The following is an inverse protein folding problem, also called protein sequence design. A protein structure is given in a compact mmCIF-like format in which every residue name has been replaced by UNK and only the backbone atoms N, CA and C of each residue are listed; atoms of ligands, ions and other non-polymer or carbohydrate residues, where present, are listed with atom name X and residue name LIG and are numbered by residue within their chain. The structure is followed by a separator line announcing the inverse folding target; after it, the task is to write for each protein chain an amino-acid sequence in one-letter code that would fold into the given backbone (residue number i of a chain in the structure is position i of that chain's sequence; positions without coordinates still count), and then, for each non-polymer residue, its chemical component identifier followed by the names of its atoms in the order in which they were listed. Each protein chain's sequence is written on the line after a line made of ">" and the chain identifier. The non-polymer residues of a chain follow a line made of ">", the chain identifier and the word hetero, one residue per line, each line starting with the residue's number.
data_IF_138608611415
#
_entry.id   IF_138608611415
#
_cell.length_a   1.000
_cell.length_b   1.000
_cell.length_c   1.000
_cell.angle_alpha   90.00
_cell.angle_beta   90.00
_cell.angle_gamma   90.00
#
_symmetry.space_group_name_H-M   'P 1'
#
loop_
_entity.id
_entity.type
_entity.pdbx_description
1 polymer ?
#
# COMPACT_ATOMS: atom_id res chain seq x y z
N UNK A 1 -1.99 8.57 47.50
CA UNK A 1 -3.45 8.46 47.26
C UNK A 1 -4.27 7.08 46.50
N UNK A 2 -5.38 6.78 47.47
CA UNK A 2 -6.10 5.59 47.52
C UNK A 2 -6.23 5.33 46.08
N UNK A 3 -6.04 4.13 45.29
CA UNK A 3 -6.72 3.79 43.48
C UNK A 3 -7.83 2.86 43.92
N UNK A 4 -8.54 2.84 45.01
CA UNK A 4 -9.77 2.01 44.99
C UNK A 4 -10.43 2.95 44.60
N UNK A 5 -10.67 4.33 44.28
CA UNK A 5 -11.71 5.67 44.55
C UNK A 5 -11.53 6.42 43.10
N UNK A 6 -10.15 5.80 42.56
CA UNK A 6 -10.24 7.07 41.20
C UNK A 6 -11.12 6.22 39.62
N UNK A 7 -12.02 7.26 39.17
CA UNK A 7 -12.54 6.62 38.10
C UNK A 7 -11.88 6.59 37.16
N UNK A 8 -10.98 6.89 36.48
CA UNK A 8 -9.92 6.80 35.92
C UNK A 8 -8.98 5.65 35.78
N UNK A 9 -8.73 4.77 36.96
CA UNK A 9 -7.93 3.97 36.93
C UNK A 9 -7.78 2.73 35.90
N UNK A 10 -9.04 2.54 35.58
CA UNK A 10 -8.68 1.68 34.34
C UNK A 10 -8.40 2.31 33.25
N UNK A 11 -7.99 3.58 33.14
CA UNK A 11 -7.87 4.23 31.70
C UNK A 11 -5.98 4.51 31.65
N UNK A 12 -6.01 4.33 33.20
CA UNK A 12 -4.21 4.73 33.19
C UNK A 12 -3.44 3.78 32.15
N UNK A 13 -2.21 4.19 31.94
CA UNK A 13 -1.30 2.98 31.09
C UNK A 13 -0.39 3.07 32.30
N UNK A 14 -0.16 4.01 33.26
CA UNK A 14 1.05 3.57 33.94
C UNK A 14 0.70 3.61 35.80
N UNK A 15 0.95 3.00 36.61
CA UNK A 15 0.44 2.87 37.90
C UNK A 15 1.28 4.54 38.54
N UNK A 16 0.26 5.23 39.71
CA UNK A 16 1.19 6.24 40.27
C UNK A 16 2.32 6.09 40.67
N UNK A 17 3.29 5.43 40.97
CA UNK A 17 4.76 5.14 41.08
C UNK A 17 5.46 4.93 39.62
N UNK A 18 4.71 5.04 39.07
CA UNK A 18 4.93 5.22 36.79
C UNK A 18 5.70 3.94 36.38
N UNK A 19 5.23 2.91 37.12
CA UNK A 19 5.94 1.34 36.93
C UNK A 19 4.44 1.40 35.68
N UNK A 20 5.09 0.71 34.89
CA UNK A 20 4.24 0.21 33.47
C UNK A 20 3.34 -0.70 33.83
N UNK A 21 1.90 -0.55 33.44
CA UNK A 21 0.65 -1.49 33.16
C UNK A 21 0.71 -2.00 31.95
N UNK A 22 0.11 -3.14 31.89
CA UNK A 22 -0.35 -4.07 30.63
C UNK A 22 -0.42 -3.74 29.67
N UNK A 23 -1.43 -2.61 29.99
CA UNK A 23 -1.57 -1.64 28.72
C UNK A 23 -0.54 -0.65 28.04
N UNK A 24 0.47 -0.12 28.69
CA UNK A 24 1.67 0.50 28.31
C UNK A 24 2.72 -0.46 27.64
N UNK A 25 2.54 -1.45 27.87
CA UNK A 25 3.23 -3.25 27.34
C UNK A 25 2.64 -2.87 25.91
N UNK A 26 1.51 -3.17 25.69
CA UNK A 26 0.80 -3.53 24.72
C UNK A 26 0.61 -2.34 23.73
N UNK A 27 0.14 -0.88 24.33
CA UNK A 27 0.79 0.40 23.49
C UNK A 27 2.47 0.28 22.51
N UNK A 28 3.49 -0.16 23.63
CA UNK A 28 5.13 -0.03 23.61
C UNK A 28 4.95 -1.07 22.04
N UNK A 29 4.64 -2.31 22.12
CA UNK A 29 4.38 -3.32 20.93
C UNK A 29 3.75 -2.92 19.98
N UNK A 30 2.52 -2.28 19.59
CA UNK A 30 2.24 -1.31 18.91
C UNK A 30 2.68 -0.51 18.30
N UNK A 31 3.39 0.86 18.59
CA UNK A 31 3.80 1.85 18.80
C UNK A 31 4.92 2.27 17.43
N UNK A 32 5.08 0.84 16.63
CA UNK A 32 6.20 1.13 15.48
C UNK A 32 4.48 1.17 14.22
N UNK A 33 3.57 0.16 14.34
CA UNK A 33 2.43 0.51 13.53
C UNK A 33 1.67 1.72 13.84
N UNK A 34 1.58 1.90 15.00
CA UNK A 34 0.85 3.40 15.62
C UNK A 34 1.51 4.87 15.13
N UNK A 35 3.12 4.62 14.88
CA UNK A 35 3.59 5.36 14.48
C UNK A 35 4.01 5.31 12.87
N UNK A 36 3.58 4.70 12.66
CA UNK A 36 3.53 4.57 10.93
C UNK A 36 2.51 5.07 9.96
N UNK A 37 2.63 5.90 8.97
CA UNK A 37 1.52 6.16 8.11
C UNK A 37 0.91 5.67 7.00
N UNK A 38 -0.38 5.53 7.37
CA UNK A 38 -1.30 4.77 6.94
C UNK A 38 -1.88 5.16 5.69
N UNK A 39 -2.82 4.47 5.19
CA UNK A 39 -3.27 4.76 3.70
C UNK A 39 -3.72 6.41 3.43
N UNK A 40 -3.13 6.94 2.37
CA UNK A 40 -3.86 7.88 2.40
C UNK A 40 -2.76 9.14 1.36
N UNK A 41 -3.07 10.37 1.31
CA UNK A 41 -1.75 11.57 0.59
C UNK A 41 -1.20 12.41 1.96
N UNK A 42 0.23 12.29 2.25
CA UNK A 42 0.93 12.64 3.21
C UNK A 42 1.89 13.57 2.35
N UNK A 43 1.92 14.82 2.78
CA UNK A 43 2.83 15.69 2.35
C UNK A 43 3.95 15.42 3.56
N UNK A 44 5.10 15.75 2.29
CA UNK A 44 6.62 16.36 3.50
C UNK A 44 6.86 17.63 4.31
N UNK A 45 7.32 16.90 5.21
CA UNK A 45 7.19 18.29 6.76
C UNK A 45 8.59 19.41 6.05
N UNK A 46 8.73 20.41 6.22
CA UNK A 46 9.78 21.79 5.48
C UNK A 46 10.95 20.67 5.97
N UNK A 47 11.27 20.03 7.19
CA UNK A 47 12.56 19.40 7.48
C UNK A 47 12.58 18.26 6.48
N UNK A 48 12.11 17.61 6.08
CA UNK A 48 12.25 16.42 5.46
C UNK A 48 12.19 17.17 3.84
N UNK A 49 11.55 17.88 3.31
CA UNK A 49 12.26 18.86 1.74
C UNK A 49 13.54 19.20 2.13
N UNK A 50 14.06 20.34 3.12
CA UNK A 50 15.32 20.70 3.14
C UNK A 50 16.20 19.34 3.05
N UNK A 51 16.23 17.90 3.82
CA UNK A 51 16.82 17.44 3.52
C UNK A 51 16.94 16.45 2.23
N UNK A 52 15.81 16.15 1.51
CA UNK A 52 15.85 15.46 0.50
C UNK A 52 16.88 16.75 -0.55
N UNK A 53 16.45 17.80 -0.18
CA UNK A 53 17.12 18.75 -0.99
C UNK A 53 18.34 19.19 -0.86
N UNK A 54 19.09 19.02 0.08
CA UNK A 54 20.26 18.40 0.82
C UNK A 54 21.06 17.24 0.51
N UNK A 55 20.20 16.35 -0.29
CA UNK A 55 20.87 15.02 -0.62
C UNK A 55 20.56 14.23 0.58
N UNK A 56 20.00 14.10 1.42
CA UNK A 56 20.10 13.33 2.89
C UNK A 56 19.19 12.70 2.69
N UNK A 57 19.17 11.50 3.53
CA UNK A 57 18.10 10.60 3.42
C UNK A 57 17.00 10.93 4.39
N UNK A 58 15.51 10.63 4.08
CA UNK A 58 14.37 10.66 4.78
C UNK A 58 13.43 8.99 4.94
N UNK A 59 13.58 8.80 6.48
CA UNK A 59 12.93 7.59 6.83
C UNK A 59 11.50 7.91 6.56
N UNK A 60 10.63 6.89 6.22
CA UNK A 60 9.48 7.05 6.53
C UNK A 60 9.31 5.46 7.18
N UNK A 61 8.11 5.51 8.05
CA UNK A 61 7.48 4.24 8.54
C UNK A 61 6.17 4.33 7.64
N UNK A 62 5.63 3.37 7.01
CA UNK A 62 4.54 3.16 6.43
C UNK A 62 3.34 1.69 6.48
N UNK A 63 2.74 1.87 6.49
CA UNK A 63 1.57 0.62 5.90
C UNK A 63 0.87 0.98 5.17
N UNK A 64 0.92 -0.14 4.15
CA UNK A 64 0.12 -0.03 2.92
C UNK A 64 0.91 -1.17 2.03
N UNK A 65 -0.09 -1.29 0.84
CA UNK A 65 0.55 -2.29 -0.55
C UNK A 65 1.25 -1.67 -1.29
N UNK A 66 1.05 -0.60 -1.84
CA UNK A 66 1.87 0.73 -2.68
C UNK A 66 2.20 2.15 -2.22
N UNK A 67 3.28 2.49 -2.56
CA UNK A 67 4.01 3.53 -2.35
C UNK A 67 4.39 4.46 -3.03
N UNK A 68 3.81 5.35 -3.59
CA UNK A 68 4.09 6.40 -4.87
C UNK A 68 4.86 7.75 -4.13
N UNK A 69 5.56 8.43 -4.55
CA UNK A 69 6.44 9.33 -4.22
C UNK A 69 5.97 10.61 -5.23
N UNK A 70 5.09 12.04 -4.73
CA UNK A 70 5.04 13.00 -5.45
C UNK A 70 6.10 14.40 -5.16
N UNK A 71 6.27 14.63 -6.28
CA UNK A 71 7.41 16.01 -6.79
C UNK A 71 6.92 17.01 -7.76
N UNK A 72 7.10 18.35 -7.76
CA UNK A 72 7.17 19.15 -8.74
C UNK A 72 8.30 19.35 -9.47
N UNK A 73 8.06 18.69 -10.56
CA UNK A 73 9.28 18.37 -11.70
C UNK A 73 10.05 17.50 -11.58
N UNK A 74 11.15 17.09 -13.06
CA UNK A 74 12.17 15.86 -13.21
C UNK A 74 13.01 15.91 -11.96
N UNK A 75 13.24 14.37 -11.06
CA UNK A 75 14.12 14.27 -10.55
C UNK A 75 14.83 13.06 -10.27
N UNK A 76 15.38 12.10 -9.60
CA UNK A 76 15.77 11.04 -9.30
C UNK A 76 16.33 10.63 -7.62
N UNK A 77 15.52 9.41 -7.42
CA UNK A 77 15.45 9.25 -6.29
C UNK A 77 16.12 7.86 -5.97
N UNK A 78 16.84 8.01 -5.05
CA UNK A 78 17.90 6.29 -4.67
C UNK A 78 16.62 5.71 -3.69
N UNK A 79 16.07 4.85 -3.87
CA UNK A 79 15.19 4.17 -2.58
C UNK A 79 15.19 2.47 -1.85
N UNK A 80 15.31 2.60 -0.63
CA UNK A 80 15.86 1.53 0.01
C UNK A 80 14.36 1.33 0.68
N UNK A 81 13.85 -0.07 0.92
CA UNK A 81 13.00 -0.29 1.50
C UNK A 81 13.19 -1.62 2.04
N UNK A 82 12.86 -1.37 3.33
CA UNK A 82 13.36 -2.34 4.36
C UNK A 82 14.72 -3.18 4.56
N UNK A 83 15.71 -2.42 4.45
CA UNK A 83 16.86 -2.11 3.88
C UNK A 83 17.62 -2.79 2.67
N UNK A 84 16.58 -3.30 1.93
CA UNK A 84 17.04 -3.52 0.59
C UNK A 84 17.27 -2.46 -0.14
N UNK A 85 18.04 -2.22 -0.95
CA UNK A 85 17.79 -1.36 -2.16
C UNK A 85 17.22 -1.42 -3.62
N UNK A 86 16.60 -0.98 -3.80
CA UNK A 86 15.19 -1.08 -5.09
C UNK A 86 16.00 0.07 -6.38
N UNK A 87 17.22 0.33 -6.07
CA UNK A 87 17.35 1.10 -7.17
C UNK A 87 16.88 2.42 -7.23
N UNK A 88 17.44 3.11 -8.21
CA UNK A 88 16.97 4.72 -8.88
C UNK A 88 15.44 4.61 -9.61
N UNK A 89 14.85 5.95 -8.99
CA UNK A 89 13.55 5.88 -9.31
C UNK A 89 13.67 6.96 -9.93
N UNK A 90 13.13 7.66 -11.45
CA UNK A 90 13.28 8.64 -11.49
C UNK A 90 11.91 9.01 -12.30
N UNK A 91 11.47 10.27 -11.29
CA UNK A 91 10.39 11.12 -11.65
C UNK A 91 10.27 12.19 -12.83
N UNK A 92 9.52 12.48 -13.82
CA UNK A 92 9.19 13.12 -14.67
C UNK A 92 8.62 13.85 -14.55
N UNK A 93 8.26 14.81 -15.67
CA UNK A 93 7.51 16.24 -15.43
C UNK A 93 5.69 15.77 -14.88
N UNK A 94 5.12 14.47 -14.73
CA UNK A 94 3.94 14.28 -14.72
C UNK A 94 3.90 14.10 -12.98
N UNK A 95 5.09 14.10 -12.18
CA UNK A 95 4.88 14.55 -10.90
C UNK A 95 4.70 13.61 -9.98
N UNK A 96 4.33 12.26 -10.67
CA UNK A 96 4.24 11.27 -9.68
C UNK A 96 5.06 9.88 -10.08
N UNK A 97 5.67 9.21 -9.23
CA UNK A 97 6.26 8.01 -9.74
C UNK A 97 5.57 6.46 -8.60
N UNK A 98 5.68 5.32 -8.57
CA UNK A 98 5.85 4.40 -7.98
C UNK A 98 6.79 3.67 -7.43
N UNK A 99 7.06 3.96 -6.29
CA UNK A 99 8.21 3.17 -5.47
C UNK A 99 8.56 1.81 -5.23
N UNK A 100 7.23 1.48 -4.89
CA UNK A 100 6.85 -0.07 -4.89
C UNK A 100 5.42 -0.44 -4.54
N UNK A 101 5.21 -1.89 -5.20
CA UNK A 101 3.76 -2.73 -4.61
C UNK A 101 4.19 -4.16 -4.41
N UNK A 102 2.98 -4.29 -3.68
CA UNK A 102 2.71 -5.57 -2.96
C UNK A 102 3.64 -5.68 -1.99
N UNK A 103 3.90 -4.49 -1.35
CA UNK A 103 4.67 -4.37 0.23
C UNK A 103 3.74 -5.28 1.52
N UNK A 104 2.51 -5.92 1.08
CA UNK A 104 1.58 -6.96 1.71
C UNK A 104 1.01 -5.59 2.99
N UNK A 105 0.63 -5.79 4.21
CA UNK A 105 -0.14 -5.62 5.32
C UNK A 105 1.15 -5.22 6.71
N UNK A 106 2.18 -5.19 6.34
CA UNK A 106 3.26 -5.04 7.76
C UNK A 106 3.62 -3.47 7.36
N UNK A 107 4.37 -3.12 8.76
CA UNK A 107 4.81 -1.95 8.36
C UNK A 107 6.64 -2.02 7.72
N UNK A 108 6.41 -0.86 7.28
CA UNK A 108 7.90 -0.96 6.18
C UNK A 108 8.26 0.25 6.36
N UNK A 109 10.12 0.07 6.33
CA UNK A 109 10.61 1.27 6.31
C UNK A 109 11.18 1.78 5.13
N UNK A 110 10.90 2.79 4.66
CA UNK A 110 10.96 3.05 3.10
C UNK A 110 12.09 4.25 3.54
N UNK A 111 13.30 4.33 2.81
CA UNK A 111 14.23 5.22 3.02
C UNK A 111 14.58 5.85 1.28
N UNK A 112 14.36 7.40 1.38
CA UNK A 112 14.28 8.29 0.55
C UNK A 112 15.34 9.00 0.44
N UNK A 113 16.32 9.25 -0.96
CA UNK A 113 17.57 10.10 -1.19
C UNK A 113 17.47 10.45 -2.13
N UNK A 114 17.20 12.23 -2.24
CA UNK A 114 17.48 12.56 -3.99
C UNK A 114 19.09 12.25 -4.19
N UNK A 115 19.02 11.92 -5.58
CA UNK A 115 20.07 11.97 -6.49
C UNK A 115 20.38 12.85 -6.87
N UNK A 116 21.98 13.08 -6.65
CA UNK A 116 22.63 14.32 -6.93
C UNK A 116 22.70 14.52 -8.72
N UNK A 117 22.03 13.41 -9.30
CA UNK A 117 21.69 13.93 -10.89
C UNK A 117 20.38 14.26 -11.20
N UNK A 118 19.60 14.77 -10.06
CA UNK A 118 18.18 15.58 -9.81
C UNK A 118 18.18 16.69 -10.11
N UNK A 119 17.24 16.71 -11.37
CA UNK A 119 16.81 18.45 -12.07
C UNK A 119 17.32 20.00 -10.55
N UNK A 120 17.50 20.64 -11.17
CA UNK A 120 17.64 22.23 -10.58
C UNK A 120 15.99 22.59 -10.14
N UNK A 121 15.23 21.90 -10.58
CA UNK A 121 13.48 22.29 -10.37
C UNK A 121 12.90 21.23 -9.48
N UNK A 122 13.66 20.47 -8.89
CA UNK A 122 13.21 19.15 -7.74
C UNK A 122 12.18 20.09 -7.11
N UNK A 123 11.17 19.83 -7.23
CA UNK A 123 10.36 20.04 -5.52
C UNK A 123 9.59 18.78 -4.85
N UNK A 124 10.24 18.49 -3.72
CA UNK A 124 9.73 17.27 -2.99
C UNK A 124 8.18 17.47 -2.25
N UNK A 125 7.10 16.71 -2.62
CA UNK A 125 5.64 17.45 -2.27
C UNK A 125 5.75 16.46 -1.13
N UNK A 126 5.06 15.00 -1.37
CA UNK A 126 4.89 14.11 -0.48
C UNK A 126 5.25 12.65 -1.05
N UNK A 127 4.61 11.69 -0.71
CA UNK A 127 4.10 10.51 -0.56
C UNK A 127 2.58 9.88 -0.42
N UNK A 128 2.23 9.23 -1.03
CA UNK A 128 0.84 8.43 -1.20
C UNK A 128 0.76 6.95 -0.86
N UNK A 129 0.02 6.04 0.12
CA UNK A 129 0.16 5.32 0.56
C UNK A 129 -1.26 4.83 0.30
N UNK A 130 -1.13 3.33 -0.38
CA UNK A 130 -2.41 3.00 -1.00
C UNK A 130 -2.56 1.40 -0.72
N UNK A 131 -3.59 0.67 -0.42
CA UNK A 131 -3.63 -0.61 -0.49
C UNK A 131 -4.16 -0.78 -1.77
N UNK A 132 -3.73 -2.64 -2.01
CA UNK A 132 -3.97 -3.04 -3.16
C UNK A 132 -6.02 -3.63 -3.39
N UNK A 133 -6.86 -2.68 -3.83
CA UNK A 133 -8.28 -3.17 -4.07
C UNK A 133 -8.20 -4.99 -4.20
N UNK A 134 -9.16 -5.71 -3.18
CA UNK A 134 -9.69 -6.41 -3.29
C UNK A 134 -10.11 -7.20 -4.77
N UNK A 135 -10.75 -6.11 -5.92
CA UNK A 135 -10.77 -6.41 -7.46
C UNK A 135 -9.87 -6.41 -7.64
N UNK A 136 -9.09 -6.02 -7.68
CA UNK A 136 -7.93 -6.69 -8.54
C UNK A 136 -6.91 -7.94 -8.91
N UNK A 137 -7.75 -8.86 -7.74
CA UNK A 137 -6.93 -9.94 -7.84
C UNK A 137 -8.61 -11.02 -8.13
N UNK A 138 -9.86 -10.82 -8.26
CA UNK A 138 -10.97 -11.49 -8.19
C UNK A 138 -11.66 -10.96 -9.57
N UNK A 139 -11.19 -9.85 -10.19
CA UNK A 139 -12.03 -9.96 -11.58
C UNK A 139 -11.37 -10.92 -12.61
N UNK A 140 -9.93 -10.88 -12.62
CA UNK A 140 -9.45 -11.96 -13.64
C UNK A 140 -10.62 -13.65 -13.26
N UNK A 141 -10.63 -14.02 -12.46
CA UNK A 141 -11.01 -15.30 -11.89
C UNK A 141 -12.87 -15.29 -12.18
N UNK A 142 -13.58 -14.42 -12.10
CA UNK A 142 -14.82 -13.48 -12.41
C UNK A 142 -15.10 -13.90 -14.12
N UNK A 143 -13.83 -13.11 -14.21
CA UNK A 143 -14.21 -13.08 -16.13
C UNK A 143 -14.08 -14.84 -16.52
N UNK A 144 -13.02 -15.25 -16.29
CA UNK A 144 -12.61 -16.31 -16.82
C UNK A 144 -13.81 -17.37 -16.61
N UNK A 145 -14.71 -17.78 -15.20
CA UNK A 145 -16.02 -18.35 -15.44
C UNK A 145 -16.82 -17.62 -15.54
N UNK A 146 -17.03 -16.59 -16.45
CA UNK A 146 -17.86 -15.71 -17.10
C UNK A 146 -17.66 -16.65 -18.87
N UNK A 147 -16.47 -16.28 -19.51
CA UNK A 147 -16.19 -17.01 -20.45
C UNK A 147 -16.25 -18.83 -20.42
N UNK A 148 -15.66 -19.07 -19.68
CA UNK A 148 -16.17 -20.42 -19.49
C UNK A 148 -17.97 -20.65 -19.49
N UNK A 149 -18.61 -20.17 -19.03
CA UNK A 149 -20.01 -19.97 -18.94
C UNK A 149 -20.89 -19.93 -20.03
N UNK A 150 -20.27 -18.72 -20.58
CA UNK A 150 -20.44 -18.62 -22.39
C UNK A 150 -20.70 -19.59 -23.39
N UNK A 151 -18.67 -20.00 -23.35
CA UNK A 151 -18.72 -20.99 -24.31
C UNK A 151 -19.49 -22.54 -24.06
N UNK A 152 -19.97 -23.06 -22.65
CA UNK A 152 -20.26 -23.95 -22.14
C UNK A 152 -22.03 -23.52 -23.20
N UNK A 153 -22.41 -22.77 -22.74
CA UNK A 153 -24.44 -22.19 -22.90
C UNK A 153 -23.91 -22.21 -24.75
N UNK A 154 -23.19 -21.81 -25.46
CA UNK A 154 -22.78 -21.93 -26.86
C UNK A 154 -22.79 -23.22 -26.92
N UNK A 155 -21.98 -24.13 -26.86
CA UNK A 155 -21.53 -25.76 -27.11
C UNK A 155 -23.09 -26.19 -26.67
N UNK A 156 -23.64 -25.83 -25.37
CA UNK A 156 -25.09 -26.51 -24.89
C UNK A 156 -26.12 -26.59 -26.64
N UNK A 157 -26.21 -25.11 -27.37
CA UNK A 157 -26.81 -24.79 -28.03
C UNK A 157 -26.38 -25.60 -29.58
N UNK A 158 -25.39 -25.39 -29.61
CA UNK A 158 -24.90 -26.49 -30.70
C UNK A 158 -25.10 -27.65 -30.27
N UNK A 159 -25.10 -28.03 -29.52
CA UNK A 159 -24.93 -30.06 -29.39
C UNK A 159 -26.76 -30.28 -29.66
N UNK A 160 -27.26 -29.08 -28.85
CA UNK A 160 -28.73 -29.18 -29.29
C UNK A 160 -29.57 -29.06 -30.48
N UNK A 161 -28.73 -28.37 -31.37
CA UNK A 161 -29.23 -27.88 -32.55
C UNK A 161 -28.71 -29.49 -33.52
N UNK A 162 -27.44 -30.11 -33.25
CA UNK A 162 -26.96 -31.51 -33.50
C UNK A 162 -27.92 -32.68 -33.88
N UNK A 163 -28.23 -32.39 -32.44
CA UNK A 163 -29.01 -33.67 -31.64
C UNK A 163 -30.28 -33.94 -32.51
N UNK A 164 -31.12 -32.65 -32.36
CA UNK A 164 -32.42 -32.49 -33.48
C UNK A 164 -32.64 -32.74 -34.56
N UNK A 165 -31.30 -32.51 -35.16
CA UNK A 165 -31.13 -32.48 -36.91
C UNK A 165 -30.88 -34.36 -36.92
N UNK A 166 -30.12 -35.02 -35.71
CA UNK A 166 -29.90 -36.35 -36.02
C UNK A 166 -31.25 -37.26 -35.88
N UNK A 167 -32.43 -36.46 -34.65
CA UNK A 167 -33.67 -37.11 -34.36
C UNK A 167 -34.47 -37.19 -35.62
N UNK A 168 -34.70 -35.88 -35.96
CA UNK A 168 -35.29 -36.05 -37.42
C UNK A 168 -34.98 -36.04 -38.68
N UNK A 169 -33.59 -36.92 -38.91
CA UNK A 169 -33.37 -37.69 -39.93
C UNK A 169 -33.55 -39.32 -39.43
N UNK A 170 -34.03 -39.61 -38.64
CA UNK A 170 -34.40 -41.17 -38.55
C UNK A 170 -35.72 -41.56 -38.46
N UNK A 171 -36.68 -40.19 -38.50
CA UNK A 171 -38.67 -39.97 -38.12
C UNK A 171 -39.06 -40.43 -39.59
N UNK A 172 -38.41 -40.02 -40.46
CA UNK A 172 -38.56 -39.17 -41.94
C UNK A 172 -38.06 -40.72 -42.75
#
# INVERSE_FOLDING_TARGET
>A
PDQAHNPTRGFGIVNHDFSPQPAYTALQRAAPTIHATGVGSHPFSNAQVERLLDRESVKLLVVGDRIDLVAGGAGTFGVTIDGVERGDVRLDDTGRVTLARGLGDGVHDVVLRASPSSGANLVPIGFIVSVSSIQGWIYPWINGALAVAIVLNIASVVWMIRDYRAQRARSG
#
